data_IF_907853952532
#
_entry.id   IF_907853952532
#
_cell.length_a   1.000
_cell.length_b   1.000
_cell.length_c   1.000
_cell.angle_alpha   90.00
_cell.angle_beta   90.00
_cell.angle_gamma   90.00
#
_symmetry.space_group_name_H-M   'P 1'
#
loop_
_entity.id
_entity.type
_entity.pdbx_description
1 polymer ?
#
# COMPACT_ATOMS: atom_id res chain seq x y z
N UNK A 1 8.02 -3.11 10.48
CA UNK A 1 8.53 -3.74 9.52
C UNK A 1 6.81 -4.21 9.81
N UNK A 2 6.37 -3.41 8.31
CA UNK A 2 4.90 -2.96 7.76
C UNK A 2 4.76 -4.84 7.25
N UNK A 3 3.70 -5.62 7.55
CA UNK A 3 3.57 -6.95 7.02
C UNK A 3 3.54 -6.62 5.34
N UNK A 4 4.12 -7.42 4.39
CA UNK A 4 3.20 -7.54 2.87
C UNK A 4 1.94 -8.31 2.91
N UNK A 5 1.05 -8.41 2.17
CA UNK A 5 -0.56 -8.83 2.05
C UNK A 5 -0.19 -10.22 1.89
N UNK A 6 0.48 -11.14 1.55
CA UNK A 6 0.77 -12.58 1.59
C UNK A 6 1.49 -12.59 2.84
N UNK A 7 2.27 -12.23 3.54
CA UNK A 7 2.41 -12.51 5.54
C UNK A 7 1.32 -12.23 5.97
N UNK A 8 0.69 -11.08 5.89
CA UNK A 8 -0.40 -10.65 6.63
C UNK A 8 -1.54 -11.30 6.41
N UNK A 9 -2.13 -12.43 5.05
CA UNK A 9 -2.64 -13.71 4.87
C UNK A 9 -2.21 -15.20 5.34
N UNK A 10 -1.30 -14.90 5.69
CA UNK A 10 -0.34 -16.06 6.53
C UNK A 10 -0.34 -15.68 7.92
N UNK A 11 -0.19 -14.68 8.32
CA UNK A 11 -0.12 -14.50 9.93
C UNK A 11 -1.67 -14.59 10.44
N UNK A 12 -2.99 -14.10 9.80
CA UNK A 12 -4.16 -14.19 9.92
C UNK A 12 -4.20 -16.29 9.93
N UNK A 13 -4.07 -16.49 8.99
CA UNK A 13 -3.92 -18.12 9.04
C UNK A 13 -3.74 -18.84 10.20
N UNK A 14 -2.56 -18.41 10.60
CA UNK A 14 -1.58 -18.99 12.14
C UNK A 14 -2.52 -18.17 13.31
N UNK A 15 -3.06 -17.27 13.03
CA UNK A 15 -3.89 -16.86 14.56
C UNK A 15 -3.15 -15.82 15.09
N UNK A 16 -1.76 -15.07 14.11
CA UNK A 16 -0.78 -14.67 14.78
C UNK A 16 -1.69 -13.23 14.75
N UNK A 17 -2.74 -12.69 14.21
CA UNK A 17 -3.29 -11.34 14.16
C UNK A 17 -4.44 -11.14 13.81
N UNK A 18 -5.88 -10.36 14.33
CA UNK A 18 -6.76 -10.20 14.73
C UNK A 18 -7.29 -10.48 13.14
N UNK A 19 -8.53 -10.73 12.98
CA UNK A 19 -9.55 -10.11 11.96
C UNK A 19 -9.43 -8.70 11.46
N UNK A 20 -9.62 -7.68 12.52
CA UNK A 20 -9.80 -6.57 13.13
C UNK A 20 -8.94 -5.71 12.15
N UNK A 21 -7.31 -6.17 12.88
CA UNK A 21 -5.94 -6.11 12.81
C UNK A 21 -5.68 -6.54 10.92
N UNK A 22 -5.83 -6.94 10.72
CA UNK A 22 -5.89 -7.73 9.17
C UNK A 22 -6.80 -6.43 8.46
N UNK A 23 -8.27 -6.37 8.88
CA UNK A 23 -9.09 -5.57 8.22
C UNK A 23 -8.46 -4.17 7.72
N UNK A 24 -8.02 -3.90 9.06
CA UNK A 24 -7.48 -2.17 8.90
C UNK A 24 -6.17 -2.19 8.13
N UNK A 25 -5.03 -3.22 8.20
CA UNK A 25 -3.62 -2.69 7.53
C UNK A 25 -4.05 -3.01 5.76
N UNK A 26 -5.14 -3.98 5.37
CA UNK A 26 -5.50 -4.10 3.89
C UNK A 26 -6.29 -2.84 3.59
N UNK A 27 -7.22 -2.57 4.43
CA UNK A 27 -7.80 -1.44 4.13
C UNK A 27 -6.79 0.01 3.61
N UNK A 28 -5.86 0.22 4.98
CA UNK A 28 -4.71 0.93 4.71
C UNK A 28 -3.83 0.88 3.68
N UNK A 29 -3.56 -0.54 2.72
CA UNK A 29 -2.78 -0.93 1.60
C UNK A 29 -3.59 -0.06 0.57
N UNK A 30 -4.69 -0.18 0.76
CA UNK A 30 -5.97 0.06 -0.63
C UNK A 30 -5.68 1.42 -0.41
N UNK A 31 -5.69 2.24 0.90
CA UNK A 31 -6.02 4.00 0.18
C UNK A 31 -4.84 4.01 0.26
N UNK A 32 -3.39 3.58 0.45
CA UNK A 32 -2.36 4.32 0.19
C UNK A 32 -2.19 4.37 -1.15
N UNK A 33 -2.55 2.81 -1.86
CA UNK A 33 -2.19 2.45 -3.17
C UNK A 33 -3.50 3.73 -4.41
N UNK A 34 -4.55 3.96 -3.95
CA UNK A 34 -5.34 4.99 -4.78
C UNK A 34 -5.11 5.88 -4.56
N UNK A 35 -4.29 6.76 -3.79
CA UNK A 35 -3.37 7.86 -3.12
C UNK A 35 -2.40 8.00 -3.89
N UNK A 36 -1.59 6.98 -4.08
CA UNK A 36 -0.42 6.94 -4.95
C UNK A 36 -0.86 7.04 -6.28
N UNK A 37 -1.69 6.21 -6.20
CA UNK A 37 -2.31 5.81 -7.94
C UNK A 37 -2.72 7.66 -8.34
N UNK A 38 -3.43 8.47 -7.62
CA UNK A 38 -3.76 9.96 -7.95
C UNK A 38 -2.85 10.79 -8.27
N UNK A 39 -1.71 10.82 -7.05
CA UNK A 39 -0.58 11.22 -6.96
C UNK A 39 0.51 11.14 -8.68
N UNK A 40 0.61 9.80 -9.16
CA UNK A 40 0.89 9.33 -10.10
C UNK A 40 0.16 9.83 -11.48
N UNK A 41 -0.61 9.80 -11.33
CA UNK A 41 -1.24 11.02 -12.85
C UNK A 41 -0.96 12.23 -12.82
N UNK A 42 -0.55 13.10 -11.48
CA UNK A 42 0.19 14.61 -11.06
C UNK A 42 1.64 14.47 -11.61
N UNK A 43 2.10 13.53 -11.61
CA UNK A 43 3.50 13.24 -11.95
C UNK A 43 4.38 14.14 -12.89
N UNK A 44 5.21 15.20 -12.75
CA UNK A 44 5.78 15.75 -13.49
C UNK A 44 6.83 15.37 -14.22
N UNK A 45 7.02 15.10 -15.27
CA UNK A 45 8.40 14.15 -16.15
C UNK A 45 8.69 14.88 -16.80
N UNK A 46 9.99 15.15 -17.10
CA UNK A 46 11.18 15.54 -17.94
C UNK A 46 10.57 15.71 -19.83
N UNK A 47 10.36 16.31 -20.37
CA UNK A 47 10.00 16.53 -21.83
C UNK A 47 10.72 15.31 -22.25
N UNK A 48 12.09 14.88 -22.40
CA UNK A 48 12.82 13.76 -23.06
C UNK A 48 12.19 12.57 -22.75
N UNK A 49 11.95 12.33 -21.31
CA UNK A 49 11.30 10.80 -21.10
C UNK A 49 9.78 10.85 -21.35
N UNK A 50 9.12 12.05 -21.24
CA UNK A 50 7.47 11.95 -21.14
C UNK A 50 6.81 10.50 -22.26
N UNK A 51 7.84 10.12 -23.20
CA UNK A 51 7.65 9.43 -24.57
C UNK A 51 7.75 8.04 -24.12
N UNK A 52 8.39 7.56 -22.73
CA UNK A 52 8.44 6.26 -22.70
C UNK A 52 7.83 6.17 -21.18
N UNK A 53 7.92 7.21 -20.39
CA UNK A 53 6.50 7.90 -19.44
C UNK A 53 5.25 7.71 -19.65
N UNK A 54 4.56 8.12 -20.50
CA UNK A 54 3.03 7.50 -20.95
C UNK A 54 2.80 6.31 -21.73
N UNK A 55 3.70 6.07 -22.04
CA UNK A 55 3.78 4.36 -23.13
C UNK A 55 4.37 3.11 -21.88
N UNK A 56 5.24 3.52 -20.94
CA UNK A 56 5.59 2.14 -20.39
C UNK A 56 5.82 2.38 -18.98
N UNK A 57 5.86 3.79 -18.10
CA UNK A 57 5.90 3.60 -17.11
C UNK A 57 5.31 3.86 -15.86
N UNK A 58 4.16 4.72 -16.49
CA UNK A 58 2.96 5.10 -15.59
C UNK A 58 2.30 4.18 -16.11
N UNK A 59 1.13 3.54 -17.20
CA UNK A 59 1.07 2.32 -17.23
C UNK A 59 1.43 1.35 -16.11
N UNK A 60 2.83 0.89 -16.12
CA UNK A 60 3.03 0.20 -15.46
C UNK A 60 3.15 0.07 -13.95
N UNK A 61 3.39 1.46 -13.52
CA UNK A 61 3.55 1.66 -11.75
C UNK A 61 1.63 1.98 -11.63
N UNK A 62 0.91 2.56 -12.72
CA UNK A 62 -0.93 2.57 -12.38
C UNK A 62 -1.14 0.32 -12.27
N UNK A 63 -0.62 -0.35 -13.18
CA UNK A 63 -1.21 -1.94 -12.51
C UNK A 63 -0.19 -2.49 -11.81
N UNK A 64 0.86 -1.82 -11.22
CA UNK A 64 0.80 -2.31 -10.07
C UNK A 64 0.11 -1.88 -8.72
N UNK A 65 -0.19 -0.26 -8.86
CA UNK A 65 -1.22 -0.04 -7.87
C UNK A 65 -2.71 -1.06 -8.11
N UNK A 66 -3.04 -0.99 -9.22
CA UNK A 66 -4.21 -2.03 -9.36
C UNK A 66 -3.75 -3.48 -8.73
N UNK A 67 -2.83 -4.33 -9.15
CA UNK A 67 -2.80 -5.32 -8.68
C UNK A 67 -2.48 -5.83 -6.95
N UNK A 68 -1.66 -4.50 -6.66
CA UNK A 68 -2.09 -4.61 -4.73
C UNK A 68 -3.33 -4.10 -4.38
N UNK A 69 -4.19 -2.93 -5.32
CA UNK A 69 -5.25 -3.11 -4.69
C UNK A 69 -6.53 -4.46 -4.49
N UNK A 70 -6.56 -4.66 -6.13
CA UNK A 70 -7.10 -6.15 -6.25
C UNK A 70 -6.89 -7.31 -5.10
N UNK A 71 -5.18 -7.48 -4.75
CA UNK A 71 -4.77 -8.97 -3.78
C UNK A 71 -5.59 -8.43 -2.29
N UNK A 72 -5.46 -6.87 -1.92
CA UNK A 72 -6.11 -6.23 -0.82
C UNK A 72 -7.80 -6.72 -0.87
N UNK A 73 -8.20 -6.48 -1.66
CA UNK A 73 -9.54 -6.37 -1.84
C UNK A 73 -10.15 -8.59 -1.86
N UNK A 74 -8.88 -8.82 -2.43
CA UNK A 74 -9.32 -10.42 -1.88
C UNK A 74 -8.62 -10.83 -0.29
N UNK A 75 -7.89 -10.14 -0.03
CA UNK A 75 -7.36 -10.20 1.35
C UNK A 75 -8.25 -9.95 2.07
N UNK A 76 -9.19 -9.04 1.91
CA UNK A 76 -10.28 -8.16 2.90
C UNK A 76 -11.35 -9.60 2.73
N UNK A 77 -11.89 -10.22 1.66
CA UNK A 77 -12.92 -11.29 1.49
C UNK A 77 -12.54 -12.96 2.25
N UNK A 78 -11.48 -12.74 1.89
CA UNK A 78 -10.85 -13.95 2.74
C UNK A 78 -10.75 -13.58 4.45
N UNK A 79 -10.81 -12.70 4.75
CA UNK A 79 -10.69 -12.30 6.20
C UNK A 79 -12.20 -12.57 6.88
N UNK A 80 -13.31 -12.15 5.63
CA UNK A 80 -14.65 -12.25 6.05
C UNK A 80 -15.25 -13.59 5.82
N UNK A 81 -14.63 -14.44 5.05
CA UNK A 81 -15.41 -15.78 4.58
C UNK A 81 -14.62 -16.76 4.69
N UNK A 82 -13.45 -16.85 5.38
CA UNK A 82 -12.62 -17.95 5.38
C UNK A 82 -12.62 -18.24 4.07
N UNK A 83 -12.79 -18.22 2.93
CA UNK A 83 -13.04 -18.54 1.68
C UNK A 83 -11.35 -19.12 1.10
N UNK A 84 -11.06 -20.42 1.23
CA UNK A 84 -9.20 -20.21 0.90
C UNK A 84 -9.14 -20.57 -0.75
N UNK A 85 -10.10 -20.15 -1.45
CA UNK A 85 -10.29 -20.25 -3.24
C UNK A 85 -9.94 -18.90 -3.58
N UNK A 86 -10.11 -17.87 -2.51
CA UNK A 86 -9.25 -16.78 -2.86
C UNK A 86 -7.19 -16.65 -2.68
N UNK A 87 -6.82 -17.61 -1.93
CA UNK A 87 -5.24 -17.56 -1.37
C UNK A 87 -4.63 -17.30 -3.26
N UNK A 88 -5.38 -18.37 -3.88
CA UNK A 88 -5.20 -18.64 -5.09
C UNK A 88 -4.63 -17.23 -6.17
N UNK A 89 -5.59 -16.34 -6.24
CA UNK A 89 -6.11 -15.13 -6.79
C UNK A 89 -4.92 -14.12 -6.21
N UNK A 90 -4.95 -13.80 -4.70
CA UNK A 90 -4.18 -13.28 -3.97
C UNK A 90 -2.67 -13.23 -4.49
N UNK A 91 -2.42 -14.29 -4.47
CA UNK A 91 -0.47 -14.82 -4.92
C UNK A 91 -0.55 -14.72 -6.48
N UNK A 92 -1.17 -14.84 -7.66
CA UNK A 92 -1.25 -14.76 -8.38
C UNK A 92 -1.06 -13.00 -8.83
N UNK A 93 -1.82 -11.78 -8.09
CA UNK A 93 -2.19 -10.70 -8.48
C UNK A 93 -0.58 -10.20 -7.73
N UNK A 94 -0.40 -11.08 -6.69
CA UNK A 94 1.30 -10.26 -6.24
C UNK A 94 2.41 -10.71 -7.16
N UNK A 95 2.29 -12.14 -7.75
CA UNK A 95 3.62 -12.12 -8.69
C UNK A 95 3.15 -11.66 -10.11
N UNK A 96 2.44 -11.27 -10.06
CA UNK A 96 2.00 -10.13 -11.65
C UNK A 96 2.61 -8.61 -11.10
N UNK A 97 2.53 -7.75 -10.13
CA UNK A 97 3.07 -6.58 -9.59
C UNK A 97 4.57 -6.91 -9.38
N UNK A 98 4.65 -8.43 -8.82
CA UNK A 98 6.57 -8.60 -8.49
C UNK A 98 7.10 -8.51 -10.69
N UNK A 99 6.62 -8.70 -11.39
CA UNK A 99 6.93 -8.50 -12.37
C UNK A 99 6.81 -7.62 -13.58
N UNK A 100 5.52 -7.08 -12.85
CA UNK A 100 5.58 -5.68 -13.68
C UNK A 100 6.82 -4.83 -12.87
N UNK A 101 6.94 -4.78 -12.08
CA UNK A 101 8.23 -3.80 -11.15
C UNK A 101 9.61 -4.10 -11.80
N UNK A 102 9.80 -5.95 -12.25
CA UNK A 102 10.77 -5.76 -12.13
C UNK A 102 11.04 -5.48 -13.99
N UNK A 103 10.17 -5.38 -14.72
CA UNK A 103 10.30 -4.40 -16.34
C UNK A 103 10.34 -2.80 -16.02
N UNK A 104 9.81 -2.64 -14.55
CA UNK A 104 9.89 -1.39 -14.81
C UNK A 104 11.32 -0.90 -14.02
N UNK A 105 12.02 -1.74 -13.48
CA UNK A 105 13.05 -1.56 -12.81
C UNK A 105 14.57 -1.74 -13.49
N UNK A 106 13.76 -2.60 -14.89
CA UNK A 106 14.62 -2.75 -15.88
C UNK A 106 14.62 -1.40 -16.67
N UNK A 107 13.77 -0.79 -16.93
CA UNK A 107 13.06 0.71 -17.90
C UNK A 107 13.59 1.51 -17.02
N UNK A 108 14.11 2.25 -16.19
CA UNK A 108 14.45 3.04 -14.85
C UNK A 108 15.91 3.43 -15.41
N UNK A 109 16.67 2.56 -16.15
CA UNK A 109 18.39 3.09 -16.43
C UNK A 109 17.94 3.79 -17.81
N UNK A 110 17.05 3.52 -18.12
CA UNK A 110 16.68 4.43 -19.62
C UNK A 110 16.43 5.98 -19.55
N UNK A 111 16.00 6.36 -17.99
CA UNK A 111 15.26 7.52 -18.49
C UNK A 111 16.36 8.36 -16.97
N UNK A 112 16.01 9.49 -17.39
CA UNK A 112 16.44 10.65 -16.61
C UNK A 112 16.32 10.51 -14.64
N UNK A 113 17.53 10.92 -14.60
CA UNK A 113 17.62 10.54 -12.71
C UNK A 113 16.39 10.80 -12.09
N UNK A 114 15.83 12.24 -12.60
CA UNK A 114 14.86 12.58 -11.95
C UNK A 114 13.69 11.51 -12.16
N UNK A 115 12.93 11.38 -13.18
CA UNK A 115 12.21 10.37 -13.50
C UNK A 115 12.27 8.99 -12.65
N UNK A 116 13.63 8.57 -12.64
CA UNK A 116 13.75 7.63 -11.75
C UNK A 116 13.58 7.29 -10.53
N UNK A 117 13.48 8.92 -10.13
CA UNK A 117 13.80 8.95 -8.47
C UNK A 117 11.66 9.11 -8.14
N UNK A 118 11.11 10.15 -9.15
CA UNK A 118 9.86 9.82 -9.21
C UNK A 118 9.24 8.30 -9.37
N UNK A 119 10.00 7.10 -10.23
CA UNK A 119 9.35 5.39 -10.07
C UNK A 119 10.25 5.04 -8.51
N UNK A 120 11.34 5.13 -8.08
CA UNK A 120 11.56 4.80 -7.23
C UNK A 120 10.50 5.10 -5.79
N UNK A 121 10.00 6.15 -5.65
CA UNK A 121 9.05 6.81 -4.73
C UNK A 121 7.60 5.57 -4.83
N UNK A 122 7.27 5.43 -6.23
CA UNK A 122 6.61 5.26 -6.31
C UNK A 122 6.36 3.48 -6.51
N UNK A 123 8.26 2.58 -6.78
CA UNK A 123 7.90 1.24 -6.25
C UNK A 123 7.99 0.88 -5.59
N UNK A 124 8.29 1.79 -4.19
CA UNK A 124 8.74 1.72 -2.66
C UNK A 124 7.06 1.83 -2.42
N UNK A 125 6.60 0.67 -2.51
CA UNK A 125 5.19 0.09 -2.48
C UNK A 125 5.17 -0.92 -0.90
N UNK A 126 6.42 -1.55 -0.86
CA UNK A 126 6.88 -2.25 0.47
C UNK A 126 7.22 -1.84 1.94
N UNK A 127 7.87 -0.45 1.57
CA UNK A 127 8.29 0.74 2.31
C UNK A 127 7.43 1.88 3.00
N UNK A 128 6.79 2.33 2.44
CA UNK A 128 5.58 3.03 2.98
C UNK A 128 4.87 2.23 4.30
N UNK A 129 5.75 2.41 5.30
CA UNK A 129 5.37 1.39 6.53
C UNK A 129 3.93 1.92 6.99
N UNK A 130 2.79 1.05 6.87
CA UNK A 130 1.69 1.27 7.62
C UNK A 130 1.92 1.20 8.83
N UNK A 131 2.81 2.35 9.47
CA UNK A 131 3.02 2.93 10.62
C UNK A 131 1.48 2.78 11.62
N UNK A 132 1.41 1.91 11.99
CA UNK A 132 0.20 1.73 13.12
C UNK A 132 0.72 1.99 14.08
N UNK A 133 1.22 3.53 14.26
CA UNK A 133 1.19 4.11 15.24
C UNK A 133 0.95 5.47 15.06
N UNK A 134 -0.16 5.61 14.28
CA UNK A 134 -0.80 6.77 14.64
C UNK A 134 -2.32 6.52 15.16
N UNK A 135 -2.54 5.98 15.82
CA UNK A 135 -3.94 5.94 16.41
C UNK A 135 -2.86 5.90 18.26
N UNK A 136 -2.19 6.83 18.37
CA UNK A 136 -1.72 7.10 19.87
C UNK A 136 -3.37 7.99 20.22
N UNK A 137 -4.08 7.24 20.73
CA UNK A 137 -5.43 7.84 21.32
C UNK A 137 -4.91 8.99 22.23
N UNK A 138 -4.95 10.02 21.86
CA UNK A 138 -5.12 10.91 23.22
C UNK A 138 -6.07 11.21 24.31
N UNK A 139 -5.93 10.21 25.06
CA UNK A 139 -6.39 10.13 26.51
C UNK A 139 -6.05 11.11 27.05
N UNK A 140 -6.31 12.22 27.51
CA UNK A 140 -6.04 13.09 28.19
C UNK A 140 -5.91 14.34 27.45
N UNK A 141 -6.55 15.57 27.51
CA UNK A 141 -7.15 15.79 28.61
C UNK A 141 -8.68 16.72 28.51
N UNK A 142 -9.74 16.49 28.86
CA UNK A 142 -10.76 17.02 29.67
C UNK A 142 -10.24 17.71 30.68
N UNK A 143 -9.91 19.06 31.03
CA UNK A 143 -9.72 20.08 31.93
C UNK A 143 -11.18 20.21 32.60
N UNK A 144 -11.71 19.26 33.50
CA UNK A 144 -13.16 19.48 34.23
C UNK A 144 -12.70 20.14 35.60
N UNK A 145 -12.21 21.94 35.94
CA UNK A 145 -12.04 22.18 36.88
C UNK A 145 -13.19 22.09 37.25
N UNK A 146 -13.29 21.16 38.63
CA UNK A 146 -13.76 21.47 39.31
C UNK A 146 -13.89 21.91 40.72
N UNK A 147 -13.54 23.32 40.93
CA UNK A 147 -13.47 24.28 42.06
C UNK A 147 -14.23 23.45 43.35
N UNK A 148 -13.44 22.81 44.33
CA UNK A 148 -14.16 22.84 45.80
C UNK A 148 -13.26 23.06 46.77
N UNK A 149 -14.23 24.11 47.67
CA UNK A 149 -13.89 24.33 48.53
C UNK A 149 -13.27 23.58 49.73
N UNK A 150 -12.25 24.02 50.27
CA UNK A 150 -12.01 24.09 52.02
C UNK A 150 -11.53 25.47 52.37
N UNK A 151 -12.54 25.51 54.05
CA UNK A 151 -12.47 26.47 54.65
C UNK A 151 -11.52 27.65 54.83
#
# INVERSE_FOLDING_TARGET
MALSIIELVSAYQQHKVSRQEMEQTLEQHIRVCQRKSEELERSKILPEDQAQWESELKPGLSACYQGLIGAASEALEYAKTRNEELIPGIVALIQEVDRITQFLEMRSGLVSESTRQVMQENLSLHSDGVNIQAAAVHQGSAESTVSFLEE
#
